data_IF_218620235509
#
_entry.id   IF_218620235509
#
_cell.length_a   1.000
_cell.length_b   1.000
_cell.length_c   1.000
_cell.angle_alpha   90.00
_cell.angle_beta   90.00
_cell.angle_gamma   90.00
#
_symmetry.space_group_name_H-M   'P 1'
#
loop_
_entity.id
_entity.type
_entity.pdbx_description
1 polymer ?
#
# COMPACT_ATOMS: atom_id res chain seq x y z
N UNK A 1 -33.74 24.16 39.84
CA UNK A 1 -34.56 23.77 38.52
C UNK A 1 -33.82 23.62 37.02
N UNK A 2 -32.97 22.64 36.48
CA UNK A 2 -32.21 22.82 35.60
C UNK A 2 -33.07 22.14 34.25
N UNK A 3 -34.05 23.26 33.94
CA UNK A 3 -35.35 22.56 32.52
C UNK A 3 -34.16 22.41 31.29
N UNK A 4 -33.42 21.42 31.09
CA UNK A 4 -33.03 20.47 29.95
C UNK A 4 -34.34 20.32 29.02
N UNK A 5 -33.80 20.95 28.27
CA UNK A 5 -34.57 21.06 27.08
C UNK A 5 -33.71 21.00 25.75
N UNK A 6 -33.96 20.21 25.27
CA UNK A 6 -33.80 19.71 23.43
C UNK A 6 -32.28 20.09 22.90
N UNK A 7 -31.55 18.84 23.67
CA UNK A 7 -30.16 18.44 22.88
C UNK A 7 -30.77 18.75 21.40
N UNK A 8 -30.66 19.66 20.47
CA UNK A 8 -30.93 18.96 18.78
C UNK A 8 -29.84 18.30 18.42
N UNK A 9 -29.15 17.11 18.95
CA UNK A 9 -28.80 15.91 18.40
C UNK A 9 -29.86 15.52 17.58
N UNK A 10 -30.14 16.29 16.46
CA UNK A 10 -30.89 15.61 15.38
C UNK A 10 -30.67 16.33 14.20
N UNK A 11 -29.78 15.63 13.76
CA UNK A 11 -28.99 15.16 12.49
C UNK A 11 -27.68 13.91 13.10
N UNK A 12 -27.87 12.74 12.80
CA UNK A 12 -27.06 11.88 13.03
C UNK A 12 -25.94 12.04 13.07
N UNK A 13 -24.67 11.71 13.98
CA UNK A 13 -23.60 11.89 14.18
C UNK A 13 -23.14 10.80 13.04
N UNK A 14 -23.02 11.13 11.54
CA UNK A 14 -22.79 10.21 10.85
C UNK A 14 -21.71 9.16 11.49
N UNK A 15 -21.85 7.91 11.42
CA UNK A 15 -20.80 6.81 11.26
C UNK A 15 -19.91 7.08 10.27
N UNK A 16 -19.31 7.35 10.07
CA UNK A 16 -18.05 7.88 9.00
C UNK A 16 -17.10 7.10 9.42
N UNK A 17 -17.94 6.19 7.88
CA UNK A 17 -17.09 5.30 7.09
C UNK A 17 -17.03 6.00 5.94
N UNK A 18 -15.61 6.08 5.93
CA UNK A 18 -14.83 6.31 4.71
C UNK A 18 -13.86 6.03 4.53
N UNK A 19 -13.63 5.82 2.99
CA UNK A 19 -12.15 5.07 2.82
C UNK A 19 -10.82 6.22 2.82
N UNK A 20 -11.01 7.24 3.02
CA UNK A 20 -10.47 8.43 2.69
C UNK A 20 -10.28 8.87 4.59
N UNK A 21 -8.93 9.62 4.90
CA UNK A 21 -8.92 9.88 6.44
C UNK A 21 -9.93 11.68 5.90
N UNK A 22 -10.75 11.72 6.57
CA UNK A 22 -11.12 13.44 6.15
C UNK A 22 -11.08 13.78 7.46
N UNK A 23 -10.96 15.32 7.36
CA UNK A 23 -10.63 16.03 8.55
C UNK A 23 -11.51 17.10 8.40
N UNK A 24 -12.14 16.82 9.61
CA UNK A 24 -13.08 17.88 10.55
C UNK A 24 -13.11 18.71 11.00
N UNK A 25 -13.91 19.81 10.87
CA UNK A 25 -13.73 20.95 12.43
C UNK A 25 -15.16 21.03 12.79
N UNK A 26 -15.54 20.45 13.86
CA UNK A 26 -16.48 20.65 14.37
C UNK A 26 -16.99 21.87 15.91
N UNK A 27 -17.66 22.46 15.23
CA UNK A 27 -18.25 23.28 16.47
C UNK A 27 -20.09 23.52 16.75
N UNK A 28 -20.06 22.96 18.09
CA UNK A 28 -21.73 23.22 18.48
C UNK A 28 -22.31 24.54 18.88
N UNK A 29 -23.06 24.97 17.91
CA UNK A 29 -23.75 26.05 18.15
C UNK A 29 -25.76 25.76 18.83
N UNK A 30 -25.52 26.86 20.04
CA UNK A 30 -26.92 26.40 20.67
C UNK A 30 -27.70 27.73 20.56
N UNK A 31 -28.89 27.56 20.52
CA UNK A 31 -30.16 28.57 20.87
C UNK A 31 -31.14 28.39 21.71
N UNK A 32 -31.29 29.14 23.17
CA UNK A 32 -32.28 28.90 23.98
C UNK A 32 -33.30 29.98 22.87
N UNK A 33 -34.80 28.96 22.81
CA UNK A 33 -36.26 29.69 22.79
C UNK A 33 -36.81 30.20 23.82
N UNK A 34 -37.05 31.67 24.02
CA UNK A 34 -37.68 32.41 24.97
C UNK A 34 -37.65 34.00 24.43
N UNK A 35 -38.16 34.94 25.40
CA UNK A 35 -38.36 36.13 25.45
C UNK A 35 -36.77 36.68 25.18
N UNK A 36 -36.18 35.84 26.19
CA UNK A 36 -34.22 36.61 26.17
C UNK A 36 -33.66 35.26 24.98
N UNK A 37 -33.75 35.46 24.11
CA UNK A 37 -32.70 34.88 22.97
C UNK A 37 -31.54 34.63 23.23
N UNK A 38 -30.59 33.85 23.81
CA UNK A 38 -29.08 33.58 24.27
C UNK A 38 -28.50 32.65 23.02
N UNK A 39 -27.38 33.31 22.25
CA UNK A 39 -27.09 32.06 21.42
C UNK A 39 -25.45 32.17 21.62
N UNK A 40 -24.85 30.66 21.70
CA UNK A 40 -23.62 30.76 22.29
C UNK A 40 -22.91 29.57 21.29
N UNK A 41 -21.75 29.26 21.66
CA UNK A 41 -21.17 28.17 20.49
C UNK A 41 -19.98 27.42 21.09
N UNK A 42 -19.28 26.61 21.12
CA UNK A 42 -18.41 25.97 21.13
C UNK A 42 -16.97 26.23 20.75
N UNK A 43 -15.88 25.87 21.26
CA UNK A 43 -14.57 26.27 20.56
C UNK A 43 -14.43 25.14 19.42
N UNK A 44 -13.90 25.21 18.25
CA UNK A 44 -13.81 24.69 16.95
C UNK A 44 -12.92 23.28 17.37
N UNK A 45 -13.38 21.90 17.65
CA UNK A 45 -12.61 20.56 18.04
C UNK A 45 -12.05 20.12 16.69
N UNK A 46 -10.78 19.67 16.58
CA UNK A 46 -9.90 19.56 15.69
C UNK A 46 -10.19 17.55 15.32
N UNK A 47 -11.16 16.99 14.58
CA UNK A 47 -11.20 15.18 14.36
C UNK A 47 -10.70 15.11 12.88
N UNK A 48 -10.08 13.60 13.37
CA UNK A 48 -9.55 13.15 11.96
C UNK A 48 -10.39 11.84 12.37
N UNK A 49 -10.87 11.31 10.80
CA UNK A 49 -10.98 9.68 10.90
C UNK A 49 -10.10 8.95 10.90
N UNK A 50 -10.33 7.52 11.67
CA UNK A 50 -8.96 6.77 11.79
C UNK A 50 -8.86 5.99 10.92
N UNK A 51 -7.67 5.97 10.53
CA UNK A 51 -6.69 5.40 9.45
C UNK A 51 -6.99 4.00 10.02
N UNK A 52 -6.22 3.18 8.74
CA UNK A 52 -6.52 1.33 8.38
C UNK A 52 -5.20 1.01 7.70
N UNK A 53 -5.15 -0.09 7.92
CA UNK A 53 -4.36 -0.92 6.86
C UNK A 53 -4.19 -1.01 5.59
N UNK A 54 -3.26 -0.38 4.57
CA UNK A 54 -3.65 -0.22 3.41
C UNK A 54 -3.85 -2.09 2.73
N UNK A 55 -4.23 -2.00 1.55
CA UNK A 55 -4.83 -3.42 1.01
C UNK A 55 -2.88 -3.02 -0.42
N UNK A 56 -3.38 -4.58 -0.94
CA UNK A 56 -1.90 -5.06 -1.90
C UNK A 56 -1.75 -3.47 -2.87
N UNK A 57 -0.50 -3.30 -3.26
CA UNK A 57 -0.16 -2.93 -4.06
C UNK A 57 -0.77 -3.41 -5.84
N UNK A 58 -0.61 -2.60 -6.62
CA UNK A 58 -0.95 -2.58 -7.76
C UNK A 58 0.22 -3.03 -8.67
N UNK A 59 0.03 -3.41 -9.87
CA UNK A 59 0.75 -3.26 -11.21
C UNK A 59 2.11 -3.89 -10.86
N UNK A 60 2.35 -4.84 -9.98
CA UNK A 60 3.86 -4.92 -9.83
C UNK A 60 4.31 -6.03 -10.67
N UNK A 61 5.41 -5.39 -10.95
CA UNK A 61 5.98 -5.84 -11.93
C UNK A 61 7.75 -6.16 -12.22
N UNK A 62 8.45 -6.63 -12.61
CA UNK A 62 10.11 -6.59 -12.92
C UNK A 62 9.83 -6.18 -14.58
N UNK A 63 11.04 -5.28 -14.01
CA UNK A 63 11.53 -4.10 -15.37
C UNK A 63 13.32 -4.97 -15.43
N UNK A 64 13.32 -5.01 -16.82
CA UNK A 64 14.61 -6.08 -17.35
C UNK A 64 15.74 -6.04 -16.49
N UNK A 65 16.63 -7.21 -16.27
CA UNK A 65 17.66 -7.79 -15.44
C UNK A 65 18.91 -6.98 -15.96
N UNK A 66 19.57 -6.15 -14.76
CA UNK A 66 21.44 -5.79 -14.88
C UNK A 66 21.76 -7.04 -14.22
N UNK A 67 22.86 -7.75 -15.30
CA UNK A 67 24.35 -8.67 -14.34
C UNK A 67 25.40 -7.68 -14.14
N UNK A 68 25.61 -7.85 -12.92
CA UNK A 68 27.23 -7.33 -12.47
C UNK A 68 27.66 -8.20 -12.28
N UNK A 69 28.66 -8.17 -12.96
CA UNK A 69 29.96 -8.65 -13.33
C UNK A 69 31.25 -8.44 -12.09
N UNK A 70 30.99 -7.08 -11.65
CA UNK A 70 32.21 -6.18 -10.65
C UNK A 70 31.79 -6.49 -9.19
N UNK A 71 30.51 -6.77 -9.29
CA UNK A 71 29.78 -6.94 -7.43
C UNK A 71 30.28 -8.35 -6.99
N UNK A 72 29.85 -8.22 -5.66
CA UNK A 72 29.23 -9.27 -4.92
C UNK A 72 27.83 -9.97 -5.48
N UNK A 73 27.41 -9.32 -6.04
CA UNK A 73 26.53 -9.59 -6.29
C UNK A 73 25.98 -10.45 -7.99
N UNK A 74 25.13 -11.22 -8.14
CA UNK A 74 24.81 -12.04 -9.29
C UNK A 74 24.21 -10.96 -10.58
N UNK A 75 23.17 -10.32 -10.26
CA UNK A 75 22.11 -9.64 -10.68
C UNK A 75 21.65 -8.12 -9.90
N UNK A 76 20.61 -7.20 -10.84
CA UNK A 76 19.86 -6.54 -9.98
C UNK A 76 18.47 -6.80 -10.92
N UNK A 77 17.29 -6.59 -10.05
CA UNK A 77 16.57 -6.58 -11.09
C UNK A 77 15.26 -5.72 -10.05
N UNK A 78 15.41 -4.55 -10.76
CA UNK A 78 14.43 -3.68 -10.75
C UNK A 78 12.79 -3.98 -10.71
N UNK A 79 12.25 -3.84 -9.62
CA UNK A 79 10.83 -3.82 -9.95
C UNK A 79 10.43 -2.43 -9.44
N UNK A 80 8.77 -2.60 -9.67
CA UNK A 80 7.96 -1.08 -10.18
C UNK A 80 6.77 -1.53 -9.17
N UNK A 81 5.79 -0.89 -8.47
CA UNK A 81 4.22 -0.94 -8.96
C UNK A 81 3.91 0.39 -8.01
N UNK A 82 2.25 0.12 -8.05
CA UNK A 82 1.37 1.12 -8.05
C UNK A 82 0.81 1.37 -6.40
N UNK A 83 0.44 2.29 -6.22
CA UNK A 83 -0.49 2.73 -5.07
C UNK A 83 -1.50 1.68 -4.91
N UNK A 84 -1.96 1.37 -3.72
CA UNK A 84 -2.84 0.14 -3.52
C UNK A 84 -4.65 0.97 -3.74
N UNK A 85 -5.36 0.62 -4.56
CA UNK A 85 -6.56 1.02 -4.97
C UNK A 85 -7.53 1.20 -3.41
N UNK A 86 -7.19 0.11 -2.45
CA UNK A 86 -7.61 0.40 -0.73
C UNK A 86 -6.60 0.84 -0.35
N UNK A 87 -6.42 2.30 -0.33
CA UNK A 87 -5.30 2.68 1.27
C UNK A 87 -5.48 2.67 2.26
N UNK A 88 -7.17 3.05 3.14
CA UNK A 88 -7.43 3.22 4.15
C UNK A 88 -6.87 4.65 4.71
N UNK A 89 -6.01 5.10 4.31
CA UNK A 89 -5.23 6.07 5.16
C UNK A 89 -3.74 6.61 4.28
N UNK A 90 -3.37 7.45 4.63
CA UNK A 90 -2.25 8.27 4.07
C UNK A 90 -0.80 7.17 3.63
N UNK A 91 -0.87 6.71 2.63
CA UNK A 91 0.60 5.66 2.31
C UNK A 91 2.01 6.65 2.29
N UNK A 92 2.56 6.13 3.25
CA UNK A 92 3.65 7.21 4.25
C UNK A 92 4.98 5.76 3.53
N UNK A 93 4.94 4.71 2.90
CA UNK A 93 6.06 4.17 2.41
C UNK A 93 5.80 2.30 1.64
N UNK A 94 6.57 2.08 2.02
CA UNK A 94 6.37 0.51 1.64
C UNK A 94 7.76 -0.55 1.99
N UNK A 95 7.25 -1.65 2.19
CA UNK A 95 8.20 -2.64 2.69
C UNK A 95 8.58 -3.17 1.41
N UNK A 96 9.29 -3.90 1.01
CA UNK A 96 10.03 -4.85 0.25
C UNK A 96 10.58 -6.24 0.92
N UNK A 97 10.12 -7.19 0.61
CA UNK A 97 10.93 -8.14 0.95
C UNK A 97 11.26 -9.34 0.27
N UNK A 98 12.49 -10.00 -0.19
CA UNK A 98 13.18 -10.65 -0.98
C UNK A 98 13.48 -12.06 -0.11
N UNK A 99 13.21 -13.72 -0.92
CA UNK A 99 14.24 -14.55 -0.24
C UNK A 99 14.04 -15.29 -1.69
N UNK A 100 14.83 -16.40 -1.51
CA UNK A 100 15.75 -17.45 -2.68
C UNK A 100 13.97 -18.35 -1.90
N UNK A 101 13.50 -18.77 -3.53
CA UNK A 101 11.77 -20.03 -3.36
C UNK A 101 12.72 -21.03 -2.08
N UNK A 102 13.52 -21.70 -2.67
CA UNK A 102 13.57 -23.01 -2.19
C UNK A 102 13.92 -22.33 -0.33
N UNK A 103 14.69 -21.49 0.26
CA UNK A 103 14.77 -21.07 1.76
C UNK A 103 13.74 -20.81 2.37
N UNK A 104 13.20 -21.16 3.44
CA UNK A 104 12.14 -19.92 4.37
C UNK A 104 13.04 -19.14 4.97
N UNK A 105 13.71 -19.03 5.44
CA UNK A 105 14.47 -18.40 6.34
C UNK A 105 15.43 -17.01 5.91
N UNK A 106 16.17 -17.02 5.07
CA UNK A 106 16.96 -16.14 4.14
C UNK A 106 15.72 -14.96 3.60
N UNK A 107 15.23 -14.17 4.39
CA UNK A 107 14.82 -12.93 4.41
C UNK A 107 15.30 -11.43 4.22
N UNK A 108 15.88 -11.12 2.90
CA UNK A 108 15.63 -9.51 2.74
C UNK A 108 14.78 -9.04 3.14
N UNK A 109 15.13 -7.98 3.82
CA UNK A 109 13.73 -6.69 4.11
C UNK A 109 14.64 -5.09 3.74
N UNK A 110 13.77 -4.56 3.43
CA UNK A 110 13.57 -3.02 3.00
C UNK A 110 12.07 -1.86 3.35
N UNK A 111 12.34 -1.16 3.71
CA UNK A 111 11.46 0.16 3.93
C UNK A 111 12.15 1.39 2.91
N UNK A 112 11.01 1.74 2.11
CA UNK A 112 11.31 2.85 1.43
C UNK A 112 10.00 3.78 0.98
N UNK A 113 10.29 4.94 0.12
CA UNK A 113 8.67 5.47 0.69
C UNK A 113 8.99 5.54 -1.47
N UNK A 114 9.85 5.33 -2.13
CA UNK A 114 9.85 4.91 -3.15
C UNK A 114 8.78 3.82 -3.79
N UNK A 115 8.41 3.83 -4.63
CA UNK A 115 7.54 2.87 -5.68
C UNK A 115 8.31 1.74 -6.91
N UNK A 116 9.69 2.02 -6.52
CA UNK A 116 10.61 1.29 -7.31
C UNK A 116 11.74 0.65 -6.82
N UNK A 117 11.91 -0.28 -7.00
CA UNK A 117 13.53 -1.03 -5.64
C UNK A 117 14.23 -1.60 -6.59
N UNK A 118 15.78 -1.93 -6.94
CA UNK A 118 16.68 -2.78 -7.29
C UNK A 118 17.00 -3.89 -6.42
N UNK A 119 16.00 -5.15 -6.97
CA UNK A 119 16.49 -6.45 -6.06
C UNK A 119 17.83 -6.57 -6.29
N UNK A 120 18.59 -7.00 -5.19
CA UNK A 120 19.93 -7.56 -5.17
C UNK A 120 20.06 -8.88 -5.23
N UNK A 121 20.43 -9.65 -6.06
CA UNK A 121 20.64 -11.33 -5.68
C UNK A 121 21.85 -12.03 -6.48
N UNK A 122 22.28 -12.89 -5.23
CA UNK A 122 23.81 -13.34 -4.79
C UNK A 122 23.89 -14.50 -5.87
N UNK A 123 22.62 -15.38 -6.30
CA UNK A 123 22.67 -16.79 -6.43
C UNK A 123 22.23 -16.77 -7.85
N UNK A 124 22.69 -17.42 -8.76
CA UNK A 124 22.72 -17.49 -10.67
C UNK A 124 21.90 -18.68 -10.82
N UNK A 125 20.79 -18.82 -11.35
CA UNK A 125 20.01 -20.13 -12.11
C UNK A 125 19.26 -20.25 -11.01
N UNK A 126 18.93 -19.32 -9.89
CA UNK A 126 17.64 -19.74 -8.26
C UNK A 126 16.54 -18.75 -9.15
N UNK A 127 15.35 -19.06 -8.14
CA UNK A 127 13.81 -18.78 -8.30
C UNK A 127 13.97 -17.77 -7.14
N UNK A 128 13.59 -16.70 -7.04
CA UNK A 128 13.10 -16.23 -6.34
C UNK A 128 11.52 -15.39 -5.56
N UNK A 129 11.49 -15.08 -4.91
CA UNK A 129 10.05 -14.54 -3.90
C UNK A 129 9.97 -13.27 -3.66
N UNK A 130 9.84 -11.80 -4.26
CA UNK A 130 9.71 -10.95 -3.81
C UNK A 130 8.11 -10.45 -2.88
N UNK A 131 7.73 -9.55 -1.67
CA UNK A 131 6.82 -9.52 -1.42
C UNK A 131 6.92 -7.96 -1.31
N UNK A 132 5.81 -6.89 -1.74
CA UNK A 132 5.61 -5.69 -1.34
C UNK A 132 4.39 -5.42 -0.76
N UNK A 133 4.34 -4.77 0.58
CA UNK A 133 3.55 -3.97 1.08
C UNK A 133 3.70 -2.62 0.95
N UNK A 134 2.40 -1.87 1.02
CA UNK A 134 2.03 -0.92 1.11
C UNK A 134 2.13 -0.48 2.95
N UNK A 135 2.34 0.60 3.67
CA UNK A 135 2.55 1.07 4.72
C UNK A 135 1.58 1.92 5.35
N UNK A 136 0.58 2.61 6.04
CA UNK A 136 -0.08 3.78 6.63
C UNK A 136 0.45 3.79 8.14
N UNK A 137 0.57 4.81 8.85
CA UNK A 137 0.39 5.21 10.14
C UNK A 137 0.14 3.91 11.52
N UNK A 138 -0.30 2.96 10.75
CA UNK A 138 -1.51 2.09 11.91
C UNK A 138 -0.53 0.67 11.06
N UNK A 139 0.30 0.37 10.16
CA UNK A 139 0.99 -0.45 10.11
C UNK A 139 0.81 -0.95 7.93
N UNK A 140 1.37 -2.54 8.00
CA UNK A 140 1.55 -2.11 7.07
C UNK A 140 0.24 -2.99 6.80
N UNK A 141 0.19 -3.03 5.50
CA UNK A 141 -0.91 -3.95 4.54
C UNK A 141 -0.67 -5.12 4.20
N UNK A 142 -1.55 -5.57 3.21
CA UNK A 142 -1.48 -7.41 2.60
C UNK A 142 -0.39 -6.83 1.61
N UNK A 143 0.70 -8.53 1.49
CA UNK A 143 1.77 -7.97 0.36
C UNK A 143 1.25 -8.87 -0.94
N UNK A 144 2.07 -8.00 -2.00
CA UNK A 144 1.79 -8.45 -3.05
C UNK A 144 3.43 -9.42 -3.37
N UNK A 145 2.75 -10.85 -4.14
CA UNK A 145 4.25 -11.52 -4.26
C UNK A 145 4.45 -11.48 -6.04
N UNK A 146 6.04 -11.29 -5.80
CA UNK A 146 6.07 -11.57 -7.31
C UNK A 146 7.23 -12.49 -7.36
N UNK A 147 7.06 -14.10 -8.11
CA UNK A 147 7.86 -14.69 -8.25
C UNK A 147 8.93 -14.72 -9.44
N UNK A 148 10.84 -14.57 -9.91
CA UNK A 148 11.43 -14.33 -10.98
C UNK A 148 12.58 -15.06 -10.84
N UNK A 149 13.34 -15.15 -11.95
CA UNK A 149 14.23 -16.11 -12.16
C UNK A 149 15.63 -15.61 -12.46
N UNK A 150 16.43 -15.68 -11.56
CA UNK A 150 18.01 -15.05 -11.77
C UNK A 150 18.88 -16.55 -13.32
N UNK A 151 17.94 -16.33 -14.14
CA UNK A 151 18.61 -16.94 -15.54
C UNK A 151 19.67 -15.74 -16.21
N UNK A 152 20.80 -16.28 -16.65
CA UNK A 152 21.80 -15.25 -16.57
C UNK A 152 21.62 -14.49 -18.37
N UNK A 153 20.41 -14.46 -18.54
CA UNK A 153 19.77 -14.03 -19.70
C UNK A 153 18.93 -13.41 -19.94
N UNK A 154 18.91 -11.62 -20.04
CA UNK A 154 18.05 -10.75 -19.71
C UNK A 154 16.48 -11.48 -20.50
N UNK A 155 15.68 -12.20 -19.86
CA UNK A 155 14.45 -12.72 -20.13
C UNK A 155 13.28 -11.44 -20.67
N UNK A 156 13.18 -11.14 -21.82
CA UNK A 156 12.16 -10.00 -22.47
C UNK A 156 11.24 -10.97 -22.09
N UNK A 157 10.13 -10.96 -21.45
CA UNK A 157 8.82 -11.35 -21.72
C UNK A 157 7.70 -10.22 -20.65
N UNK A 158 6.87 -9.38 -21.72
CA UNK A 158 5.50 -9.87 -21.54
C UNK A 158 4.67 -10.29 -22.68
N UNK A 159 4.31 -10.97 -23.43
CA UNK A 159 3.57 -11.25 -24.63
C UNK A 159 4.21 -12.22 -25.86
N UNK A 160 4.56 -13.27 -25.62
CA UNK A 160 4.11 -14.41 -26.61
C UNK A 160 2.81 -15.74 -26.58
N UNK A 161 1.69 -14.85 -26.95
CA UNK A 161 0.83 -15.86 -27.24
C UNK A 161 0.85 -17.04 -28.72
N UNK A 162 1.56 -17.65 -28.57
CA UNK A 162 0.64 -18.47 -29.70
C UNK A 162 1.50 -20.72 -29.59
N UNK A 163 0.53 -21.37 -29.71
CA UNK A 163 0.61 -22.53 -29.96
C UNK A 163 1.41 -22.73 -30.73
N UNK A 164 1.69 -24.47 -31.16
CA UNK A 164 1.35 -25.28 -31.84
C UNK A 164 2.82 -25.78 -32.40
N UNK A 165 2.68 -27.53 -31.78
CA UNK A 165 3.96 -28.25 -32.19
C UNK A 165 3.63 -28.72 -34.00
N UNK A 166 4.43 -28.27 -34.79
CA UNK A 166 4.44 -29.27 -36.22
C UNK A 166 5.77 -30.01 -36.51
N UNK A 167 5.77 -31.47 -36.44
CA UNK A 167 7.18 -32.15 -35.78
C UNK A 167 7.97 -31.88 -37.70
N UNK A 168 9.26 -32.82 -37.44
CA UNK A 168 10.01 -32.98 -38.45
C UNK A 168 9.72 -33.87 -39.90
N UNK A 169 10.93 -33.31 -41.11
CA UNK A 169 11.37 -33.98 -41.73
C UNK A 169 11.90 -33.54 -43.19
N UNK A 170 12.75 -33.54 -43.80
CA UNK A 170 13.74 -34.85 -43.69
C UNK A 170 15.13 -33.84 -44.27
#
# INVERSE_FOLDING_TARGET
MIHMYDFLANKDIPRISGQKPKRYYIRLEYKTTGNDSLSGSTDLFYVRTAEGIPGQVRNLKLNGSKTNLHTKEYAVFPITWDEPSVKKGQIIGYKIRWKLSKLHFDIFVVEQCGKSYEIKVFSHNERYKAFVSAKTIVGYGAETELAFGASGKPSSFPGSIRCAIINLTK
#
